data_IF_274691433371
#
_entry.id   IF_274691433371
#
_cell.length_a   1.000
_cell.length_b   1.000
_cell.length_c   1.000
_cell.angle_alpha   90.00
_cell.angle_beta   90.00
_cell.angle_gamma   90.00
#
_symmetry.space_group_name_H-M   'P 1'
#
loop_
_entity.id
_entity.type
_entity.pdbx_description
1 polymer ?
#
# COMPACT_ATOMS: atom_id res chain seq x y z
N UNK A 1 -12.09 -12.24 15.12
CA UNK A 1 -11.58 -12.25 13.80
C UNK A 1 -11.09 -11.19 13.45
N UNK A 2 -9.75 -10.91 12.93
CA UNK A 2 -9.01 -9.32 12.25
C UNK A 2 -9.97 -9.58 10.78
N UNK A 3 -10.58 -8.42 10.04
CA UNK A 3 -10.95 -8.49 8.77
C UNK A 3 -9.91 -8.43 7.78
N UNK A 4 -9.63 -8.83 6.91
CA UNK A 4 -8.82 -8.95 5.98
C UNK A 4 -9.19 -7.85 4.92
N UNK A 5 -8.16 -7.17 4.95
CA UNK A 5 -8.49 -5.60 3.75
C UNK A 5 -6.95 -5.60 2.97
N UNK A 6 -7.26 -5.48 1.43
CA UNK A 6 -6.54 -5.46 0.49
C UNK A 6 -6.34 -4.10 -0.25
N UNK A 7 -4.88 -3.81 -0.44
CA UNK A 7 -4.96 -2.11 -0.54
C UNK A 7 -4.09 -2.47 -1.97
N UNK A 8 -4.75 -1.95 -2.99
CA UNK A 8 -3.88 -2.33 -4.14
C UNK A 8 -3.19 -0.76 -4.77
N UNK A 9 -1.93 -1.09 -4.74
CA UNK A 9 -1.09 0.47 -5.10
C UNK A 9 -0.72 -0.15 -6.48
N UNK A 10 -1.11 1.20 -7.72
CA UNK A 10 -0.41 1.49 -8.81
C UNK A 10 0.46 2.51 -9.10
N UNK A 11 1.35 2.67 -10.14
CA UNK A 11 1.90 3.93 -10.21
C UNK A 11 1.50 4.82 -10.46
N UNK A 12 1.84 6.06 -9.95
CA UNK A 12 1.28 7.17 -9.90
C UNK A 12 0.35 7.79 -8.90
N UNK A 13 0.36 6.43 -7.99
CA UNK A 13 -0.92 6.68 -6.61
C UNK A 13 0.32 8.14 -5.64
N UNK A 14 -0.57 8.54 -5.33
CA UNK A 14 -0.07 9.31 -4.12
C UNK A 14 0.30 8.78 -2.68
N UNK A 15 1.75 8.55 -2.19
CA UNK A 15 2.32 7.73 -1.20
C UNK A 15 1.74 8.06 -0.08
N UNK A 16 0.98 9.81 0.22
CA UNK A 16 0.74 9.89 1.31
C UNK A 16 -0.96 9.47 1.64
N UNK A 17 -1.96 9.20 0.55
CA UNK A 17 -2.85 8.49 0.30
C UNK A 17 -2.73 6.79 1.15
N UNK A 18 -1.98 6.02 0.26
CA UNK A 18 -1.48 5.20 0.46
C UNK A 18 -1.17 4.40 1.54
N UNK A 19 -0.43 5.36 2.68
CA UNK A 19 0.38 5.11 3.97
C UNK A 19 -1.11 5.40 4.68
N UNK A 20 -1.31 6.30 4.54
CA UNK A 20 -2.38 7.13 5.52
C UNK A 20 -3.53 5.91 5.90
N UNK A 21 -3.92 5.25 4.55
CA UNK A 21 -4.84 4.67 4.29
C UNK A 21 -4.66 3.02 5.06
N UNK A 22 -3.50 2.89 5.02
CA UNK A 22 -2.86 1.42 5.19
C UNK A 22 -2.70 1.40 6.80
N UNK A 23 -2.05 2.71 7.18
CA UNK A 23 -1.54 3.15 8.85
C UNK A 23 -3.16 3.16 9.52
N UNK A 24 -4.27 3.72 8.95
CA UNK A 24 -5.82 3.62 9.56
C UNK A 24 -6.11 2.88 9.53
N UNK A 25 -5.97 1.75 8.94
CA UNK A 25 -6.62 0.20 8.82
C UNK A 25 -6.12 -1.01 9.49
N UNK A 26 -4.88 -1.38 9.20
CA UNK A 26 -3.85 -1.62 10.90
C UNK A 26 -4.30 -1.13 11.89
N UNK A 27 -4.43 0.30 12.57
CA UNK A 27 -4.84 0.81 13.93
C UNK A 27 -6.51 0.32 13.77
N UNK A 28 -6.98 0.29 13.16
CA UNK A 28 -8.49 -0.49 13.20
C UNK A 28 -7.95 -1.77 13.95
N UNK A 29 -6.94 -2.21 13.83
CA UNK A 29 -7.24 -3.34 13.78
C UNK A 29 -7.18 -4.54 13.10
N UNK A 30 -7.73 -4.47 11.61
CA UNK A 30 -7.66 -4.79 10.33
C UNK A 30 -6.28 -5.59 9.62
N UNK A 31 -6.31 -6.86 9.06
CA UNK A 31 -4.72 -7.74 8.32
C UNK A 31 -5.12 -6.58 7.09
N UNK A 32 -4.00 -5.83 7.04
CA UNK A 32 -3.95 -5.27 5.71
C UNK A 32 -3.00 -5.96 5.02
N UNK A 33 -3.23 -6.08 3.76
CA UNK A 33 -2.25 -7.15 2.46
C UNK A 33 -1.96 -5.30 1.45
N UNK A 34 -1.04 -5.30 1.47
CA UNK A 34 -0.38 -4.41 0.22
C UNK A 34 0.11 -5.02 -1.26
N UNK A 35 -0.43 -4.58 -2.36
CA UNK A 35 -0.31 -5.43 -3.14
C UNK A 35 -0.39 -4.17 -4.57
N UNK A 36 1.19 -4.69 -5.28
CA UNK A 36 1.48 -4.00 -6.56
C UNK A 36 0.03 -4.49 -7.93
N UNK A 37 -0.22 -3.49 -8.37
CA UNK A 37 -0.98 -3.51 -9.53
C UNK A 37 -0.21 -3.74 -10.81
N UNK A 38 1.14 -3.32 -10.47
CA UNK A 38 2.05 -3.33 -11.60
C UNK A 38 3.05 -5.23 -11.73
N UNK A 39 3.12 -5.46 -12.48
CA UNK A 39 4.16 -6.63 -12.84
C UNK A 39 5.40 -6.37 -12.47
N UNK A 40 5.92 -5.08 -12.17
CA UNK A 40 7.57 -4.63 -12.04
C UNK A 40 7.29 -4.43 -10.72
N UNK A 41 8.06 -5.00 -10.02
CA UNK A 41 8.77 -5.14 -8.13
C UNK A 41 9.18 -3.51 -7.80
N UNK A 42 9.04 -2.60 -8.84
CA UNK A 42 9.26 -1.12 -8.46
C UNK A 42 7.93 -0.04 -8.76
N UNK A 43 7.26 -0.24 -8.12
CA UNK A 43 6.34 1.22 -7.80
C UNK A 43 7.05 2.39 -7.50
N UNK A 44 6.88 3.09 -8.38
CA UNK A 44 7.25 4.89 -8.42
C UNK A 44 5.69 5.45 -8.21
N UNK A 45 5.94 5.74 -7.12
CA UNK A 45 5.17 6.73 -6.74
C UNK A 45 5.21 8.05 -7.01
N UNK A 46 4.11 9.07 -7.29
CA UNK A 46 4.00 10.39 -7.92
C UNK A 46 5.76 11.45 -7.38
N UNK A 47 5.79 11.23 -6.33
CA UNK A 47 6.97 11.48 -5.46
C UNK A 47 8.39 11.10 -5.88
N UNK A 48 8.40 10.28 -7.05
CA UNK A 48 9.97 9.71 -7.03
C UNK A 48 9.97 8.62 -5.56
N UNK A 49 9.37 8.46 -4.83
CA UNK A 49 9.10 7.38 -3.57
C UNK A 49 9.11 6.26 -3.99
N UNK A 50 10.12 5.06 -4.05
CA UNK A 50 10.08 3.93 -3.94
C UNK A 50 10.14 3.04 -2.93
N UNK A 51 8.64 2.00 -3.05
CA UNK A 51 8.27 1.24 -2.16
C UNK A 51 8.44 -0.34 -2.52
N UNK A 52 10.02 -0.55 -1.76
CA UNK A 52 10.68 -1.75 -1.88
C UNK A 52 9.80 -2.42 -0.49
N UNK A 53 8.89 -3.50 -1.53
CA UNK A 53 8.76 -4.58 -0.08
C UNK A 53 8.85 -4.80 1.19
N UNK A 54 7.72 -4.01 2.14
CA UNK A 54 7.73 -4.42 3.42
C UNK A 54 6.61 -5.85 3.37
N UNK A 55 7.26 -6.82 3.26
CA UNK A 55 7.16 -8.15 3.60
C UNK A 55 8.04 -8.47 4.28
#
# INVERSE_FOLDING_TARGET
MAKQVLVPIANGTEPMEAVITIDVLRRSGADVTVSSVEKSFVLTLATLLRLLRML
#
